data_IF_392502152520
#
_entry.id   IF_392502152520
#
_cell.length_a   1.000
_cell.length_b   1.000
_cell.length_c   1.000
_cell.angle_alpha   90.00
_cell.angle_beta   90.00
_cell.angle_gamma   90.00
#
_symmetry.space_group_name_H-M   'P 1'
#
loop_
_entity.id
_entity.type
_entity.pdbx_description
1 polymer ?
#
# COMPACT_ATOMS: atom_id res chain seq x y z
N UNK A 1 55.53 -1.10 0.01
CA UNK A 1 54.53 0.07 -0.33
C UNK A 1 53.33 -0.99 -0.92
N UNK A 2 52.29 -0.98 -0.41
CA UNK A 2 51.73 -1.91 -1.15
C UNK A 2 50.32 -1.24 -1.74
N UNK A 3 50.11 -1.18 -2.70
CA UNK A 3 49.23 -0.41 -3.70
C UNK A 3 47.75 -0.78 -3.66
N UNK A 4 46.58 0.05 -3.13
CA UNK A 4 45.55 -0.48 -2.77
C UNK A 4 45.10 -1.93 -3.39
N UNK A 5 44.48 -2.10 -2.10
CA UNK A 5 43.46 -3.51 -2.41
C UNK A 5 41.99 -2.85 -2.95
N UNK A 6 41.67 -3.00 -4.45
CA UNK A 6 40.20 -2.48 -4.63
C UNK A 6 39.11 -3.30 -4.27
N UNK A 7 37.98 -2.75 -3.47
CA UNK A 7 37.31 -2.94 -3.24
C UNK A 7 36.42 -3.75 -4.23
N UNK A 8 36.20 -5.48 -4.63
CA UNK A 8 35.39 -5.64 -5.61
C UNK A 8 34.16 -6.28 -5.07
N UNK A 9 33.57 -5.70 -3.99
CA UNK A 9 32.17 -6.63 -3.54
C UNK A 9 31.13 -5.17 -3.60
N UNK A 10 30.41 -4.54 -4.63
CA UNK A 10 29.77 -3.84 -4.46
C UNK A 10 29.28 -3.11 -5.55
N UNK A 11 29.37 -3.28 -7.10
CA UNK A 11 28.92 -3.25 -8.22
C UNK A 11 27.48 -2.06 -8.50
N UNK A 12 28.08 -0.98 -9.11
CA UNK A 12 26.79 -0.14 -8.71
C UNK A 12 25.50 -0.54 -9.20
N UNK A 13 25.24 -1.91 -9.88
CA UNK A 13 23.70 -2.00 -9.87
C UNK A 13 23.08 -2.77 -8.94
N UNK A 14 24.01 -3.56 -7.98
CA UNK A 14 23.11 -3.56 -6.52
C UNK A 14 22.50 -2.09 -5.85
N UNK A 15 23.01 -1.26 -5.53
CA UNK A 15 22.70 -0.02 -5.45
C UNK A 15 21.14 0.50 -6.23
N UNK A 16 21.80 0.27 -7.49
CA UNK A 16 20.63 0.83 -8.25
C UNK A 16 19.07 0.03 -8.66
N UNK A 17 19.41 -1.25 -8.00
CA UNK A 17 18.67 -2.60 -7.86
C UNK A 17 17.60 -2.24 -6.43
N UNK A 18 18.61 -2.50 -5.44
CA UNK A 18 18.24 -1.30 -3.49
C UNK A 18 17.54 0.04 -4.22
N UNK A 19 17.47 0.76 -4.97
CA UNK A 19 16.81 1.97 -5.19
C UNK A 19 15.51 1.57 -5.80
N UNK A 20 16.28 1.11 -7.25
CA UNK A 20 14.59 0.34 -7.92
C UNK A 20 13.52 -0.79 -6.79
N UNK A 21 13.95 -1.12 -6.22
CA UNK A 21 13.47 -2.25 -4.82
C UNK A 21 12.56 -0.81 -3.90
N UNK A 22 13.59 0.32 -3.42
CA UNK A 22 13.16 0.87 -2.61
C UNK A 22 12.28 1.70 -2.83
N UNK A 23 12.14 2.35 -4.32
CA UNK A 23 11.30 3.07 -5.17
C UNK A 23 9.70 1.91 -5.40
N UNK A 24 10.02 0.91 -5.87
CA UNK A 24 8.74 0.27 -5.92
C UNK A 24 7.84 0.31 -4.91
N UNK A 25 8.28 0.10 -3.41
CA UNK A 25 7.66 -0.14 -1.97
C UNK A 25 7.27 1.59 -1.57
N UNK A 26 7.35 2.86 -2.59
CA UNK A 26 6.39 3.69 -3.01
C UNK A 26 5.32 3.56 -3.98
N UNK A 27 4.57 2.49 -3.75
CA UNK A 27 3.44 2.13 -4.88
C UNK A 27 2.27 3.22 -4.48
N UNK A 28 1.96 3.97 -5.33
CA UNK A 28 1.18 5.07 -5.26
C UNK A 28 -0.44 4.01 -4.14
N UNK A 29 0.10 4.61 -2.84
CA UNK A 29 -1.09 3.35 -2.07
C UNK A 29 -2.53 4.40 -2.33
N UNK A 30 -2.97 5.57 -3.12
CA UNK A 30 -4.21 5.83 -3.91
C UNK A 30 -4.63 4.77 -4.65
N UNK A 31 -3.33 4.07 -6.14
CA UNK A 31 -3.66 3.12 -7.00
C UNK A 31 -3.93 1.87 -6.50
N UNK A 32 -3.15 1.71 -5.55
CA UNK A 32 -3.81 -0.09 -4.39
C UNK A 32 -4.94 0.06 -3.82
N UNK A 33 -5.43 1.04 -3.45
CA UNK A 33 -7.00 1.30 -2.56
C UNK A 33 -8.13 1.04 -3.88
N UNK A 34 -7.68 1.64 -4.68
CA UNK A 34 -8.56 1.52 -5.79
C UNK A 34 -8.87 0.86 -6.55
N UNK A 35 -7.35 -0.21 -6.28
CA UNK A 35 -7.34 -1.64 -6.92
C UNK A 35 -8.04 -3.00 -5.58
N UNK A 36 -8.19 -2.61 -4.88
CA UNK A 36 -8.71 -3.79 -3.89
C UNK A 36 -9.93 -3.32 -3.37
N UNK A 37 -10.45 -2.16 -3.44
CA UNK A 37 -11.40 -1.56 -2.58
C UNK A 37 -12.57 -1.06 -4.20
N UNK A 38 -14.22 -1.60 -4.00
CA UNK A 38 -14.68 -0.89 -5.12
C UNK A 38 -15.59 0.59 -4.13
N UNK A 39 -14.72 1.62 -4.68
CA UNK A 39 -15.70 2.80 -3.95
C UNK A 39 -16.65 3.55 -4.75
N UNK A 40 -17.01 2.83 -5.60
CA UNK A 40 -18.15 3.14 -6.52
C UNK A 40 -19.34 2.50 -5.62
N UNK A 41 -19.40 1.79 -4.51
CA UNK A 41 -19.97 0.89 -3.81
C UNK A 41 -20.19 1.72 -2.10
N UNK A 42 -21.57 1.51 -1.25
CA UNK A 42 -21.49 1.99 -0.20
C UNK A 42 -20.34 1.56 0.70
N UNK A 43 -20.32 2.99 1.55
CA UNK A 43 -18.99 2.82 2.65
C UNK A 43 -19.31 2.21 3.67
N UNK A 44 -19.48 0.88 4.24
CA UNK A 44 -20.51 0.24 5.21
C UNK A 44 -19.44 -0.37 6.58
N UNK A 45 -18.43 -0.71 5.89
CA UNK A 45 -17.23 -1.66 6.77
C UNK A 45 -16.55 -0.60 7.67
N UNK A 46 -16.63 -0.55 8.77
CA UNK A 46 -15.20 -0.05 9.22
C UNK A 46 -13.89 -0.59 9.72
N UNK A 47 -13.05 0.32 9.57
CA UNK A 47 -11.46 -0.33 8.92
C UNK A 47 -10.76 0.56 10.02
N UNK A 48 -10.33 0.20 10.99
CA UNK A 48 -8.80 0.82 11.19
C UNK A 48 -7.59 1.26 10.19
N UNK A 49 -6.84 2.18 9.94
CA UNK A 49 -5.52 2.32 9.25
C UNK A 49 -5.06 1.34 9.30
N UNK A 50 -4.55 0.44 10.22
CA UNK A 50 -4.05 -1.03 10.25
C UNK A 50 -4.40 -1.87 9.51
N UNK A 51 -5.85 -2.62 9.45
CA UNK A 51 -6.37 -3.18 8.75
C UNK A 51 -6.38 -3.31 6.98
N UNK A 52 -6.52 -1.45 6.68
CA UNK A 52 -6.60 -0.72 5.23
C UNK A 52 -5.41 -1.63 5.16
N UNK A 53 -4.21 -1.08 5.61
CA UNK A 53 -2.81 -1.45 5.15
C UNK A 53 -2.59 -2.63 5.37
N UNK A 54 -2.99 -3.85 6.18
CA UNK A 54 -2.78 -5.27 5.68
C UNK A 54 -3.66 -5.42 4.90
N UNK A 55 -4.48 -5.02 4.56
CA UNK A 55 -5.78 -5.50 3.18
C UNK A 55 -4.96 -5.16 1.77
N UNK A 56 -4.07 -4.05 1.79
CA UNK A 56 -3.12 -3.43 0.90
C UNK A 56 -1.77 -3.81 0.50
N UNK A 57 -1.15 -5.02 1.91
CA UNK A 57 -0.09 -5.59 1.62
C UNK A 57 0.76 -4.86 2.44
N UNK A 58 0.48 -3.66 2.76
CA UNK A 58 1.74 -2.75 3.02
C UNK A 58 2.35 -2.79 4.64
N UNK A 59 3.55 -1.81 5.17
CA UNK A 59 3.85 -2.32 6.15
C UNK A 59 3.03 -1.34 7.23
N UNK A 60 2.73 -1.51 8.21
CA UNK A 60 2.23 -0.69 9.23
C UNK A 60 2.90 0.80 10.01
N UNK A 61 3.64 0.80 9.52
CA UNK A 61 4.60 2.51 9.97
C UNK A 61 3.55 3.57 10.08
N UNK A 62 3.84 4.32 10.64
CA UNK A 62 3.60 5.68 11.00
C UNK A 62 3.67 6.94 10.04
N UNK A 63 4.20 6.59 9.02
CA UNK A 63 4.57 7.51 7.61
C UNK A 63 3.48 6.09 6.95
N UNK A 64 3.00 5.56 6.81
CA UNK A 64 2.10 4.82 6.14
C UNK A 64 0.49 5.01 6.27
N UNK A 65 0.89 4.98 8.06
CA UNK A 65 -0.47 5.58 8.15
C UNK A 65 -0.83 7.09 8.09
N UNK A 66 0.62 7.99 8.06
CA UNK A 66 -0.33 9.43 7.90
C UNK A 66 -0.71 9.68 6.64
N UNK A 67 0.33 9.17 5.39
CA UNK A 67 -0.49 8.73 3.64
C UNK A 67 -1.56 8.06 3.53
N UNK A 68 -1.57 6.99 4.01
CA UNK A 68 -3.40 6.30 4.10
C UNK A 68 -3.95 7.67 4.53
N UNK A 69 -3.91 8.36 5.83
CA UNK A 69 -4.91 9.12 6.07
C UNK A 69 -5.06 10.38 5.33
N UNK A 70 -3.90 10.89 4.72
CA UNK A 70 -4.20 11.71 3.50
C UNK A 70 -4.90 11.31 2.00
N UNK A 71 -5.29 9.97 1.14
CA UNK A 71 -5.62 9.71 0.53
C UNK A 71 -6.76 9.41 0.58
N UNK A 72 -7.42 9.17 1.71
CA UNK A 72 -8.57 8.37 2.38
C UNK A 72 -9.43 9.64 2.27
N UNK A 73 -8.88 10.77 2.64
CA UNK A 73 -9.46 12.21 2.60
C UNK A 73 -9.68 12.60 1.13
N UNK A 74 -8.98 12.65 0.45
CA UNK A 74 -8.38 12.99 -1.09
C UNK A 74 -9.71 12.18 -1.79
N UNK A 75 -9.62 10.85 -1.39
CA UNK A 75 -11.39 9.76 -1.56
C UNK A 75 -12.21 9.83 -1.31
N UNK A 76 -12.45 10.93 -0.53
CA UNK A 76 -13.86 11.51 0.51
C UNK A 76 -14.67 10.13 1.61
N UNK A 77 -13.25 9.50 1.79
CA UNK A 77 -13.86 8.22 2.58
C UNK A 77 -14.20 9.36 4.54
N UNK A 78 -15.26 8.82 4.77
CA UNK A 78 -15.97 9.48 6.14
C UNK A 78 -15.57 8.69 7.10
N UNK A 79 -14.92 9.01 8.48
CA UNK A 79 -14.99 8.69 9.72
C UNK A 79 -16.34 8.31 10.37
N UNK A 80 -16.32 7.74 11.15
CA UNK A 80 -18.07 7.32 11.91
C UNK A 80 -18.15 8.58 12.63
N UNK A 81 -17.13 9.05 13.12
CA UNK A 81 -17.12 10.38 14.26
C UNK A 81 -15.82 11.00 13.99
N UNK A 82 -15.85 12.10 14.09
CA UNK A 82 -14.40 13.01 14.28
C UNK A 82 -13.59 12.56 14.97
N UNK A 83 -13.85 11.82 16.02
CA UNK A 83 -12.94 11.09 17.47
C UNK A 83 -12.13 9.86 17.00
N UNK A 84 -13.03 9.41 15.17
CA UNK A 84 -13.09 7.50 15.44
C UNK A 84 -11.51 7.70 14.81
N UNK A 85 -10.73 6.59 15.49
CA UNK A 85 -9.60 5.74 14.51
C UNK A 85 -10.31 4.91 13.65
N UNK A 86 -11.54 5.01 13.02
CA UNK A 86 -12.28 3.48 12.41
C UNK A 86 -12.28 4.72 10.88
N UNK A 87 -12.13 4.30 9.86
CA UNK A 87 -12.69 4.92 8.18
C UNK A 87 -13.93 4.17 7.83
N UNK A 88 -14.77 4.33 7.61
CA UNK A 88 -15.82 3.91 6.66
C UNK A 88 -15.25 3.40 5.30
N UNK A 89 -14.82 2.50 5.15
CA UNK A 89 -14.70 1.65 4.07
C UNK A 89 -15.47 1.21 3.51
N UNK A 90 -15.21 0.96 2.06
CA UNK A 90 -16.69 0.34 0.80
C UNK A 90 -16.07 -1.32 1.14
N UNK A 91 -17.08 -2.26 0.18
CA UNK A 91 -16.34 -3.36 0.06
C UNK A 91 -15.04 -3.41 -0.80
N UNK A 92 -14.57 -4.76 -1.06
CA UNK A 92 -13.35 -5.52 -1.29
C UNK A 92 -14.04 -5.08 -2.66
N UNK A 93 -12.99 -4.98 -4.18
CA UNK A 93 -13.66 -5.29 -5.56
C UNK A 93 -13.66 -6.62 -4.96
N UNK A 94 -14.65 -7.13 -5.91
CA UNK A 94 -14.72 -9.10 -6.03
C UNK A 94 -13.54 -9.27 -7.18
N UNK A 95 -12.59 -9.49 -6.92
CA UNK A 95 -11.47 -9.90 -7.89
C UNK A 95 -12.45 -11.53 -7.87
N UNK A 96 -13.38 -11.60 -8.63
CA UNK A 96 -13.05 -12.86 -9.32
C UNK A 96 -12.42 -13.77 -9.61
N UNK A 97 -11.25 -14.23 -9.26
CA UNK A 97 -10.19 -15.11 -10.07
C UNK A 97 -11.12 -16.08 -11.18
N UNK A 98 -11.03 -15.83 -12.26
CA UNK A 98 -11.69 -16.74 -13.11
C UNK A 98 -11.29 -18.31 -12.57
N UNK A 99 -12.34 -18.47 -12.00
CA UNK A 99 -12.44 -19.71 -11.64
C UNK A 99 -13.13 -20.50 -12.68
N UNK A 100 -12.63 -20.37 -14.15
CA UNK A 100 -12.24 -21.03 -14.98
C UNK A 100 -13.46 -22.60 -14.09
N UNK A 101 -14.54 -23.13 -14.65
CA UNK A 101 -15.28 -24.18 -14.55
C UNK A 101 -14.78 -25.16 -15.34
N UNK A 102 -13.87 -25.92 -14.58
CA UNK A 102 -13.21 -27.34 -15.40
C UNK A 102 -14.59 -27.68 -16.31
N UNK A 103 -14.36 -28.40 -16.72
CA UNK A 103 -14.97 -28.13 -18.06
C UNK A 103 -15.59 -29.79 -17.49
#
# INVERSE_FOLDING_TARGET
QYMQGEQWWLTEEEILQKEALAKHEDTNLKELLLDVYNFDTAHTKKMTSTAILRDLSQKTTRQNQIKLGIVLKDLSVAKPTQRSRDYMMPLLRDVCPNRFPDS
#
